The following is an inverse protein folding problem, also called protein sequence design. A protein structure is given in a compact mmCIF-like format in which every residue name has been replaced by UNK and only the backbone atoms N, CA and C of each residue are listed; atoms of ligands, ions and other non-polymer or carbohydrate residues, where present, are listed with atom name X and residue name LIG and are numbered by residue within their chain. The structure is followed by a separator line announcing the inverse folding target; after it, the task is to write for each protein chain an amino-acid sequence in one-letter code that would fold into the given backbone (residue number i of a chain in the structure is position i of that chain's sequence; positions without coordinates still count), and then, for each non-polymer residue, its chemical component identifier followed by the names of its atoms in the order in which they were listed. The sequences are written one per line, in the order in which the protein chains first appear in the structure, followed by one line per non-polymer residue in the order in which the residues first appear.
data_IF_453709335187
#
_entry.id   IF_453709335187
#
_cell.length_a   1.000
_cell.length_b   1.000
_cell.length_c   1.000
_cell.angle_alpha   90.00
_cell.angle_beta   90.00
_cell.angle_gamma   90.00
#
_symmetry.space_group_name_H-M   'P 1'
#
loop_
_entity.id
_entity.type
_entity.pdbx_description
1 polymer ?
#
# COMPACT_ATOMS: atom_id res chain seq x y z
N UNK A 1 -13.63 23.77 4.12
CA UNK A 1 -12.48 23.60 3.24
C UNK A 1 -13.16 23.80 1.78
N UNK A 2 -11.85 24.18 1.06
CA UNK A 2 -12.28 24.62 -0.15
C UNK A 2 -12.05 24.13 -1.14
N UNK A 3 -12.94 24.68 -2.07
CA UNK A 3 -13.20 24.54 -3.55
C UNK A 3 -13.15 25.17 -4.23
N UNK A 4 -12.27 24.98 -5.60
CA UNK A 4 -11.72 25.64 -6.53
C UNK A 4 -12.12 25.22 -8.00
N UNK A 5 -12.55 26.15 -9.15
CA UNK A 5 -13.15 25.76 -9.94
C UNK A 5 -11.86 26.09 -11.15
N UNK A 6 -11.48 24.55 -11.96
CA UNK A 6 -10.22 24.96 -12.64
C UNK A 6 -10.53 24.64 -13.88
N UNK A 7 -11.79 24.52 -14.19
CA UNK A 7 -12.15 25.22 -15.71
C UNK A 7 -14.06 25.04 -15.08
N UNK A 8 -15.22 25.56 -15.84
CA UNK A 8 -17.08 25.70 -16.01
C UNK A 8 -17.20 24.26 -15.54
N UNK A 9 -16.86 22.95 -16.02
CA UNK A 9 -16.99 21.68 -15.10
C UNK A 9 -16.27 20.99 -14.04
N UNK A 10 -15.12 21.13 -14.40
CA UNK A 10 -14.23 20.44 -13.63
C UNK A 10 -13.49 21.28 -12.14
N UNK A 11 -14.31 20.99 -10.82
CA UNK A 11 -13.38 21.58 -9.84
C UNK A 11 -12.83 20.29 -8.95
N UNK A 12 -11.39 20.94 -8.30
CA UNK A 12 -10.54 20.44 -7.17
C UNK A 12 -11.28 21.25 -5.83
N UNK A 13 -10.53 20.00 -5.04
CA UNK A 13 -10.90 20.26 -3.29
C UNK A 13 -9.40 19.91 -2.91
N UNK A 14 -9.13 20.05 -2.18
CA UNK A 14 -7.89 19.62 -1.34
C UNK A 14 -8.51 19.01 0.18
N UNK A 15 -7.30 17.79 0.74
CA UNK A 15 -8.30 17.53 1.65
C UNK A 15 -6.81 16.55 2.37
N UNK A 16 -6.62 17.11 4.09
CA UNK A 16 -5.41 16.38 4.94
C UNK A 16 -6.37 14.70 5.47
N UNK A 17 -7.88 14.73 5.44
CA UNK A 17 -8.73 13.52 5.72
C UNK A 17 -8.77 12.63 4.81
N UNK A 18 -8.06 11.17 6.12
CA UNK A 18 -8.12 9.78 5.08
C UNK A 18 -9.60 9.69 4.64
N UNK A 19 -10.66 9.93 5.40
CA UNK A 19 -11.83 9.61 4.76
C UNK A 19 -12.73 10.31 3.54
N UNK A 20 -12.23 11.17 3.81
CA UNK A 20 -12.75 12.56 1.94
C UNK A 20 -11.75 12.08 1.21
N UNK A 21 -10.22 11.63 1.28
CA UNK A 21 -9.59 11.04 0.56
C UNK A 21 -10.19 9.66 0.08
N UNK A 22 -10.49 8.88 0.35
CA UNK A 22 -11.35 7.46 0.23
C UNK A 22 -12.47 7.60 -0.63
N UNK A 23 -13.19 8.26 -0.04
CA UNK A 23 -14.65 8.94 -0.79
C UNK A 23 -14.46 9.44 -2.05
N UNK A 24 -13.37 10.05 -2.23
CA UNK A 24 -12.85 10.59 -3.37
C UNK A 24 -12.56 9.76 -4.98
N UNK A 25 -11.78 9.02 -4.13
CA UNK A 25 -10.86 7.87 -5.21
C UNK A 25 -12.40 6.90 -5.56
N UNK A 26 -12.92 6.72 -4.26
CA UNK A 26 -14.83 6.10 -4.59
C UNK A 26 -15.75 6.77 -5.76
N UNK A 27 -15.51 7.80 -5.23
CA UNK A 27 -16.69 8.49 -6.68
C UNK A 27 -15.70 8.58 -7.86
N UNK A 28 -14.82 8.06 -7.91
CA UNK A 28 -13.85 8.65 -9.06
C UNK A 28 -13.72 9.41 -9.25
N UNK A 29 -13.08 10.55 -8.60
CA UNK A 29 -12.11 11.87 -8.96
C UNK A 29 -10.98 11.51 -8.97
N UNK A 30 -10.02 12.17 -10.33
CA UNK A 30 -8.93 12.18 -10.40
C UNK A 30 -8.14 12.54 -9.23
N UNK A 31 -6.57 12.05 -9.23
CA UNK A 31 -5.88 11.98 -8.39
C UNK A 31 -5.21 13.16 -8.70
N UNK A 32 -5.03 14.57 -8.47
CA UNK A 32 -3.91 16.07 -9.25
C UNK A 32 -2.43 15.40 -8.19
N UNK A 33 -2.40 16.11 -7.22
CA UNK A 33 -1.31 16.08 -6.56
C UNK A 33 -1.38 14.90 -4.59
N UNK A 34 0.15 14.88 -4.57
CA UNK A 34 0.25 14.06 -3.44
C UNK A 34 1.13 15.19 -2.55
N UNK A 35 0.73 15.82 -1.53
CA UNK A 35 1.35 16.41 -0.77
C UNK A 35 2.39 15.53 0.59
N UNK A 36 3.54 15.63 0.70
CA UNK A 36 4.76 15.00 1.58
C UNK A 36 5.61 15.91 2.31
N UNK A 37 5.57 15.37 3.63
CA UNK A 37 6.15 16.34 4.20
C UNK A 37 6.99 15.30 5.35
N UNK A 38 8.38 15.32 5.71
CA UNK A 38 9.45 14.38 6.07
C UNK A 38 9.14 12.79 5.61
N UNK A 39 8.84 12.98 4.20
CA UNK A 39 8.61 11.50 3.45
C UNK A 39 6.99 10.27 4.03
N UNK A 40 6.23 11.45 4.55
CA UNK A 40 4.83 11.42 4.98
C UNK A 40 3.91 11.89 3.86
N UNK A 41 2.97 11.09 3.39
CA UNK A 41 1.94 12.05 2.67
C UNK A 41 0.77 12.26 3.43
N UNK A 42 0.67 13.84 3.63
CA UNK A 42 0.03 14.20 4.29
C UNK A 42 -1.43 14.95 4.25
N UNK A 43 -1.10 15.32 2.92
CA UNK A 43 -2.30 15.76 2.46
C UNK A 43 -2.52 15.41 0.76
N UNK A 44 -3.93 15.32 0.17
CA UNK A 44 -4.32 15.03 -1.21
C UNK A 44 -4.96 16.18 -1.92
N UNK A 45 -5.01 16.28 -3.21
CA UNK A 45 -5.59 16.98 -4.43
C UNK A 45 -6.25 16.36 -5.09
N UNK A 46 -7.74 16.22 -5.31
CA UNK A 46 -8.69 15.79 -6.08
C UNK A 46 -9.32 16.45 -7.28
N UNK A 47 -9.19 16.31 -8.21
CA UNK A 47 -10.49 17.05 -8.91
C UNK A 47 -11.36 16.16 -9.76
N UNK A 48 -12.50 16.76 -10.59
CA UNK A 48 -13.58 16.40 -11.54
C UNK A 48 -14.89 16.93 -11.45
N UNK A 49 -15.74 16.39 -11.72
CA UNK A 49 -17.09 17.30 -12.02
C UNK A 49 -17.73 17.70 -10.78
N UNK A 50 -18.21 19.00 -10.77
CA UNK A 50 -18.56 19.77 -9.44
C UNK A 50 -19.22 19.30 -8.59
N UNK A 51 -20.04 18.40 -9.14
CA UNK A 51 -21.32 17.48 -8.15
C UNK A 51 -20.89 16.36 -7.47
N UNK A 52 -19.82 15.68 -7.84
CA UNK A 52 -19.20 14.50 -7.45
C UNK A 52 -18.19 15.30 -5.77
N UNK A 53 -17.30 16.28 -6.47
CA UNK A 53 -16.46 17.09 -5.80
C UNK A 53 -17.26 17.37 -4.13
N UNK A 54 -18.55 18.76 -4.56
CA UNK A 54 -19.74 18.79 -3.97
C UNK A 54 -20.09 17.78 -2.98
N UNK A 55 -20.05 16.48 -3.38
CA UNK A 55 -20.85 15.48 -2.91
C UNK A 55 -19.82 14.70 -1.92
N UNK A 56 -18.51 14.49 -2.12
CA UNK A 56 -17.73 14.50 -1.46
C UNK A 56 -17.24 15.51 -0.01
N UNK A 57 -16.94 16.81 -0.67
CA UNK A 57 -16.81 18.11 0.57
C UNK A 57 -18.32 17.96 1.60
N UNK A 58 -19.02 17.79 0.79
CA UNK A 58 -20.34 18.25 2.11
C UNK A 58 -21.30 16.80 2.73
N UNK A 59 -20.63 15.98 2.45
CA UNK A 59 -20.94 14.57 2.98
C UNK A 59 -19.83 14.43 4.14
N UNK A 60 -20.47 14.37 5.32
CA UNK A 60 -19.78 13.98 6.74
C UNK A 60 -19.87 12.50 7.05
N UNK A 61 -18.42 11.95 6.37
CA UNK A 61 -18.24 10.22 5.92
C UNK A 61 -18.39 10.13 7.89
N UNK A 62 -19.68 9.54 8.14
CA UNK A 62 -19.86 8.94 9.50
C UNK A 62 -19.29 7.90 9.37
N UNK A 63 -18.44 7.78 10.26
CA UNK A 63 -17.34 6.46 10.54
C UNK A 63 -18.04 4.98 10.46
N UNK A 64 -19.47 5.05 10.33
CA UNK A 64 -20.07 3.76 10.35
C UNK A 64 -21.09 3.64 9.70
N UNK A 65 -21.17 4.29 8.44
CA UNK A 65 -22.44 3.79 7.42
C UNK A 65 -21.39 3.81 5.97
N UNK A 66 -21.86 2.62 5.25
CA UNK A 66 -21.39 1.65 3.87
C UNK A 66 -22.04 3.27 3.15
N UNK A 67 -21.65 3.69 2.49
CA UNK A 67 -21.81 4.81 1.49
C UNK A 67 -21.90 3.74 0.28
N UNK A 68 -23.86 3.81 -0.22
CA UNK A 68 -24.28 3.27 -1.07
C UNK A 68 -23.81 4.25 -2.24
N UNK A 69 -23.17 4.47 -3.13
CA UNK A 69 -23.02 5.79 -4.32
C UNK A 69 -23.07 4.31 -5.26
N UNK A 70 -23.34 4.91 -6.31
CA UNK A 70 -23.35 3.84 -7.58
C UNK A 70 -22.44 2.97 -8.05
N UNK A 71 -21.75 1.65 -7.74
CA UNK A 71 -20.90 1.29 -7.96
C UNK A 71 -20.71 1.12 -9.29
N UNK A 72 -20.35 1.72 -10.53
CA UNK A 72 -19.69 1.09 -11.73
C UNK A 72 -18.53 0.28 -11.23
N UNK A 73 -18.67 -0.96 -11.40
CA UNK A 73 -17.34 -2.20 -11.44
C UNK A 73 -17.76 -2.56 -10.14
N UNK A 74 -18.47 -2.95 -9.47
CA UNK A 74 -18.61 -4.00 -8.42
C UNK A 74 -18.24 -5.12 -8.72
N UNK A 75 -18.16 -5.90 -10.09
CA UNK A 75 -18.92 -6.88 -10.29
C UNK A 75 -16.95 -7.91 -10.91
N UNK A 76 -15.97 -6.60 -11.10
CA UNK A 76 -15.07 -6.51 -11.54
C UNK A 76 -14.53 -7.07 -10.17
N UNK A 77 -14.82 -5.95 -9.03
CA UNK A 77 -13.91 -6.43 -7.82
C UNK A 77 -14.19 -7.86 -7.41
N UNK A 78 -15.42 -7.95 -7.52
CA UNK A 78 -16.21 -9.45 -6.78
C UNK A 78 -15.60 -10.85 -7.79
N UNK A 79 -15.65 -10.56 -8.82
CA UNK A 79 -14.73 -11.38 -9.35
C UNK A 79 -13.36 -11.99 -9.21
N UNK A 80 -12.39 -10.42 -9.15
CA UNK A 80 -11.05 -10.71 -8.29
C UNK A 80 -10.76 -11.20 -6.99
N UNK A 81 -12.04 -11.28 -6.27
CA UNK A 81 -11.95 -12.13 -4.76
C UNK A 81 -12.14 -13.57 -4.73
N UNK A 82 -13.01 -13.63 -5.88
CA UNK A 82 -13.39 -15.19 -6.38
C UNK A 82 -11.93 -15.95 -7.16
N UNK A 83 -11.78 -15.57 -7.79
CA UNK A 83 -10.26 -15.93 -8.51
C UNK A 83 -9.07 -14.90 -8.01
N UNK A 84 -8.29 -15.73 -7.05
CA UNK A 84 -7.64 -14.94 -6.49
C UNK A 84 -5.99 -14.67 -7.06
N UNK A 85 -5.83 -13.63 -6.84
CA UNK A 85 -4.82 -12.88 -7.89
C UNK A 85 -3.84 -13.78 -8.32
N UNK A 86 -3.32 -13.72 -9.42
CA UNK A 86 -2.08 -15.02 -10.01
C UNK A 86 -1.06 -14.52 -8.81
N UNK A 87 -0.48 -15.69 -8.32
CA UNK A 87 0.72 -15.69 -7.34
C UNK A 87 1.62 -15.30 -8.09
N UNK A 88 2.61 -13.79 -8.27
CA UNK A 88 3.52 -13.55 -8.79
C UNK A 88 4.78 -15.08 -8.73
N UNK A 89 5.64 -15.34 -9.30
CA UNK A 89 6.39 -16.49 -9.55
C UNK A 89 7.55 -16.20 -8.90
N UNK A 90 7.70 -17.03 -7.88
CA UNK A 90 8.41 -16.93 -6.65
C UNK A 90 10.01 -16.75 -7.12
N UNK A 91 10.78 -16.39 -6.75
CA UNK A 91 12.35 -16.45 -7.83
C UNK A 91 13.02 -17.63 -7.33
N UNK A 92 13.90 -18.37 -8.07
CA UNK A 92 14.36 -19.74 -7.88
C UNK A 92 15.77 -19.16 -7.57
N UNK A 93 16.69 -19.82 -6.65
CA UNK A 93 17.46 -19.33 -6.04
C UNK A 93 18.84 -21.11 -5.80
N UNK A 94 19.87 -20.63 -5.96
CA UNK A 94 20.72 -21.67 -5.31
C UNK A 94 20.95 -21.41 -3.51
N UNK A 95 20.99 -22.27 -2.30
CA UNK A 95 21.56 -21.91 -1.37
C UNK A 95 22.94 -22.21 -0.75
N UNK A 96 23.14 -20.85 -0.29
CA UNK A 96 24.46 -20.41 -0.15
C UNK A 96 25.16 -21.90 0.51
N UNK A 97 24.63 -22.63 1.62
CA UNK A 97 24.79 -23.63 2.05
C UNK A 97 24.98 -24.91 1.33
N UNK A 98 23.30 -25.17 1.10
CA UNK A 98 24.16 -27.06 0.79
C UNK A 98 23.93 -26.64 -0.61
N UNK A 99 23.90 -25.67 -1.43
CA UNK A 99 24.16 -25.63 -2.99
C UNK A 99 22.70 -26.32 -4.13
N UNK A 100 21.82 -26.39 -3.03
CA UNK A 100 20.49 -26.96 -3.52
C UNK A 100 19.71 -25.76 -4.04
N UNK A 101 19.28 -25.63 -5.43
CA UNK A 101 18.12 -24.75 -5.76
C UNK A 101 17.46 -25.13 -4.84
N UNK A 102 16.01 -23.68 -4.69
CA UNK A 102 15.29 -23.37 -3.74
C UNK A 102 14.77 -22.41 -4.16
N UNK A 103 12.87 -22.42 -4.06
CA UNK A 103 11.86 -21.14 -4.05
C UNK A 103 12.24 -20.18 -2.84
N UNK A 104 12.51 -18.57 -3.42
CA UNK A 104 12.82 -18.13 -2.35
C UNK A 104 11.41 -17.34 -1.39
N UNK A 105 11.57 -16.71 -0.89
CA UNK A 105 10.04 -16.01 -0.07
C UNK A 105 10.60 -14.41 -0.79
N UNK A 106 11.77 -14.25 -0.81
CA UNK A 106 12.06 -12.84 -1.42
C UNK A 106 13.73 -12.73 -2.71
N UNK A 107 13.63 -11.74 -2.66
CA UNK A 107 15.24 -11.33 -3.42
C UNK A 107 16.17 -11.80 -2.08
N UNK A 108 15.95 -11.12 -0.93
CA UNK A 108 16.97 -11.33 0.01
C UNK A 108 17.48 -12.35 0.79
N UNK A 109 16.75 -13.98 0.42
CA UNK A 109 16.74 -15.01 1.13
C UNK A 109 18.31 -15.74 0.55
N UNK A 110 18.88 -15.89 1.28
CA UNK A 110 20.36 -16.70 0.72
C UNK A 110 20.38 -18.43 1.01
N UNK A 111 19.67 -18.67 1.88
CA UNK A 111 19.63 -20.61 2.34
C UNK A 111 17.90 -20.35 2.44
N UNK A 112 18.08 -21.62 1.91
CA UNK A 112 16.79 -22.81 1.89
C UNK A 112 16.32 -23.08 3.06
N UNK A 113 15.13 -22.98 3.32
CA UNK A 113 14.24 -23.47 4.23
C UNK A 113 14.49 -24.17 5.65
N UNK A 114 15.68 -25.21 5.16
CA UNK A 114 16.12 -26.13 6.05
C UNK A 114 17.37 -25.42 6.38
N UNK A 115 18.33 -24.55 6.15
CA UNK A 115 19.79 -24.28 6.23
C UNK A 115 19.22 -22.79 7.00
N UNK A 116 18.41 -22.11 7.00
CA UNK A 116 17.91 -20.92 7.48
C UNK A 116 17.64 -20.93 8.90
N UNK A 117 17.40 -21.86 9.45
CA UNK A 117 17.28 -22.19 10.97
C UNK A 117 19.10 -22.31 11.43
N UNK A 118 19.92 -23.04 10.29
CA UNK A 118 21.30 -22.97 11.11
C UNK A 118 21.81 -21.81 10.67
N UNK A 119 21.61 -20.91 9.44
CA UNK A 119 22.00 -19.46 9.36
C UNK A 119 21.77 -18.68 9.89
N UNK A 120 20.59 -18.38 11.44
CA UNK A 120 20.05 -17.61 12.46
C UNK A 120 20.87 -18.13 13.51
N UNK A 121 21.05 -19.52 13.68
CA UNK A 121 22.01 -19.59 14.89
C UNK A 121 23.57 -19.22 15.14
N UNK A 122 23.99 -19.23 13.84
CA UNK A 122 25.24 -18.96 13.66
C UNK A 122 25.45 -17.75 13.25
N UNK A 123 24.80 -16.77 12.86
CA UNK A 123 25.05 -15.57 13.22
C UNK A 123 24.48 -15.14 14.50
N UNK A 124 24.15 -15.53 15.45
CA UNK A 124 23.50 -15.35 16.84
C UNK A 124 24.90 -15.44 18.19
N UNK A 125 25.59 -16.88 17.47
CA UNK A 125 26.85 -17.20 18.08
C UNK A 125 27.67 -15.94 17.28
N UNK A 126 28.08 -15.28 16.27
CA UNK A 126 29.22 -14.29 16.19
C UNK A 126 29.02 -13.21 16.87
N UNK A 127 27.47 -12.50 16.55
CA UNK A 127 26.74 -11.53 17.64
C UNK A 127 27.67 -11.75 19.05
N UNK A 128 27.03 -12.60 19.41
CA UNK A 128 27.93 -13.09 21.03
C UNK A 128 29.05 -13.05 20.96
N UNK A 129 29.93 -13.54 20.16
CA UNK A 129 31.01 -13.22 20.49
C UNK A 129 32.13 -12.01 19.92
N UNK A 130 31.59 -11.71 19.29
CA UNK A 130 31.37 -10.04 18.73
C UNK A 130 31.22 -9.20 20.05
N UNK A 131 30.55 -9.35 20.85
CA UNK A 131 29.95 -8.37 21.97
C UNK A 131 30.92 -8.97 23.35
N UNK A 132 31.41 -10.28 23.54
CA UNK A 132 32.50 -10.34 24.52
C UNK A 132 33.61 -10.12 23.63
N UNK A 133 34.41 -10.25 22.61
CA UNK A 133 35.36 -9.49 22.44
C UNK A 133 35.31 -7.82 22.35
N UNK A 134 34.48 -7.31 22.58
CA UNK A 134 34.50 -5.90 22.79
C UNK A 134 34.75 -5.60 23.92
N UNK A 135 33.99 -6.55 24.91
CA UNK A 135 34.03 -6.57 26.69
C UNK A 135 35.42 -6.51 27.38
N UNK A 136 36.36 -7.54 26.84
CA UNK A 136 37.46 -7.44 26.83
C UNK A 136 38.02 -6.11 26.72
#
# INVERSE_FOLDING_TARGET
MEVWGLSENTFCFYTRDKHQAKAAKLAGLCLMAEYTKGGRIFALQFAGPKEKVLAVVHHPVKKDQPINLPLRDQEEVAARKLFGEPEKPKPRKVCGRCKQPFEAANNRQQYCTKCRKWAKREGARERKQRQRRKAE
#
